data_IF_161182527327
#
_entry.id   IF_161182527327
#
_cell.length_a   1.000
_cell.length_b   1.000
_cell.length_c   1.000
_cell.angle_alpha   90.00
_cell.angle_beta   90.00
_cell.angle_gamma   90.00
#
_symmetry.space_group_name_H-M   'P 1'
#
loop_
_entity.id
_entity.type
_entity.pdbx_description
1 polymer ?
#
# COMPACT_ATOMS: atom_id res chain seq x y z
N UNK A 1 15.60 -7.31 -26.29
CA UNK A 1 14.91 -5.90 -26.35
C UNK A 1 16.06 -4.74 -25.62
N UNK A 2 16.20 -4.05 -26.45
CA UNK A 2 17.20 -2.94 -26.57
C UNK A 2 17.35 -3.11 -24.69
N UNK A 3 18.23 -2.76 -24.75
CA UNK A 3 19.00 -2.14 -23.27
C UNK A 3 18.98 -0.28 -23.02
N UNK A 4 18.43 0.21 -23.63
CA UNK A 4 18.01 1.21 -24.19
C UNK A 4 16.62 2.08 -23.68
N UNK A 5 16.14 1.07 -22.93
CA UNK A 5 14.66 1.96 -22.04
C UNK A 5 14.29 1.29 -20.71
N UNK A 6 13.66 1.88 -19.60
CA UNK A 6 13.28 0.72 -18.21
C UNK A 6 12.52 0.34 -18.93
N UNK A 7 12.29 -0.75 -17.38
CA UNK A 7 11.81 -2.24 -17.88
C UNK A 7 9.94 -2.25 -17.23
N UNK A 8 9.35 -1.41 -16.79
CA UNK A 8 8.12 -0.90 -15.95
C UNK A 8 7.19 -0.54 -17.56
N UNK A 9 7.98 0.74 -18.01
CA UNK A 9 7.57 2.37 -18.92
C UNK A 9 7.91 2.21 -19.88
N UNK A 10 8.64 1.41 -20.75
CA UNK A 10 9.74 1.34 -21.50
C UNK A 10 10.06 2.99 -21.54
N UNK A 11 10.47 3.70 -20.47
CA UNK A 11 11.11 5.05 -20.99
C UNK A 11 12.48 5.12 -21.81
N UNK A 12 12.78 6.10 -22.47
CA UNK A 12 13.94 5.88 -23.51
C UNK A 12 15.00 6.55 -22.61
N UNK A 13 16.19 5.82 -22.83
CA UNK A 13 17.24 5.75 -21.86
C UNK A 13 18.26 6.22 -23.04
N UNK A 14 19.82 6.91 -22.42
CA UNK A 14 20.62 7.56 -23.32
C UNK A 14 21.54 6.80 -23.28
N UNK A 15 22.18 6.61 -24.65
CA UNK A 15 22.61 5.48 -25.31
C UNK A 15 24.47 6.01 -24.86
N UNK A 16 24.87 4.91 -25.09
CA UNK A 16 26.95 5.16 -23.87
C UNK A 16 27.49 6.11 -25.27
N UNK A 17 28.22 6.48 -24.78
CA UNK A 17 29.04 7.54 -24.69
C UNK A 17 28.60 9.07 -24.88
N UNK A 18 28.11 9.18 -23.68
CA UNK A 18 27.43 10.62 -23.73
C UNK A 18 28.38 11.29 -22.66
N UNK A 19 29.69 11.47 -23.14
CA UNK A 19 30.76 11.74 -21.95
C UNK A 19 30.11 11.22 -20.28
N UNK A 20 29.37 10.01 -20.16
CA UNK A 20 29.28 9.76 -18.62
C UNK A 20 27.97 9.89 -18.22
N UNK A 21 27.40 10.80 -18.83
CA UNK A 21 25.70 11.85 -18.34
C UNK A 21 24.82 10.50 -18.63
N UNK A 22 25.01 9.59 -19.64
CA UNK A 22 24.65 8.16 -19.77
C UNK A 22 24.20 7.84 -18.25
N UNK A 23 25.13 7.10 -17.35
CA UNK A 23 25.57 6.70 -15.92
C UNK A 23 24.65 7.44 -15.31
N UNK A 24 24.73 8.53 -14.99
CA UNK A 24 23.31 9.30 -13.82
C UNK A 24 22.34 9.55 -14.41
N UNK A 25 21.62 9.98 -15.96
CA UNK A 25 20.50 10.13 -16.14
C UNK A 25 19.68 8.85 -16.32
N UNK A 26 20.64 7.73 -16.85
CA UNK A 26 19.73 6.55 -16.61
C UNK A 26 18.95 6.12 -15.19
N UNK A 27 20.90 6.16 -14.69
CA UNK A 27 20.26 5.34 -13.23
C UNK A 27 18.47 6.18 -12.45
N UNK A 28 19.09 7.43 -12.71
CA UNK A 28 17.59 8.45 -12.21
C UNK A 28 16.61 7.44 -12.93
N UNK A 29 16.44 7.26 -14.49
CA UNK A 29 14.92 6.81 -14.95
C UNK A 29 14.64 5.70 -14.67
N UNK A 30 15.73 5.13 -14.49
CA UNK A 30 15.59 3.20 -13.60
C UNK A 30 14.39 3.12 -12.21
N UNK A 31 15.03 4.45 -11.31
CA UNK A 31 14.24 4.80 -9.77
C UNK A 31 13.32 4.89 -10.10
N UNK A 32 12.88 6.06 -11.10
CA UNK A 32 11.63 7.14 -11.14
C UNK A 32 10.94 5.90 -11.69
N UNK A 33 10.88 4.84 -12.73
CA UNK A 33 10.35 3.92 -13.12
C UNK A 33 9.99 2.84 -12.09
N UNK A 34 10.06 2.82 -11.22
CA UNK A 34 10.17 1.75 -10.46
C UNK A 34 9.64 2.42 -9.49
N UNK A 35 9.68 3.42 -9.18
CA UNK A 35 9.05 4.29 -8.07
C UNK A 35 7.72 5.00 -7.93
N UNK A 36 7.58 5.43 -9.91
CA UNK A 36 5.83 5.54 -10.16
C UNK A 36 4.99 4.66 -10.44
N UNK A 37 4.24 4.70 -9.32
CA UNK A 37 2.62 3.91 -9.76
C UNK A 37 3.36 2.62 -9.54
N UNK A 38 3.74 2.30 -8.29
CA UNK A 38 4.60 0.81 -7.87
C UNK A 38 3.65 -0.13 -8.17
N UNK A 39 4.12 -1.22 -8.43
CA UNK A 39 3.42 -2.38 -8.36
C UNK A 39 4.37 -3.63 -7.89
N UNK A 40 4.14 -4.02 -6.76
CA UNK A 40 4.99 -4.85 -6.05
C UNK A 40 4.50 -6.55 -5.85
N UNK A 41 5.24 -7.23 -6.31
CA UNK A 41 4.99 -8.54 -6.43
C UNK A 41 4.31 -9.20 -5.03
N UNK A 42 4.97 -8.56 -3.78
CA UNK A 42 4.64 -8.75 -2.20
C UNK A 42 5.46 -8.37 -1.83
N UNK A 43 4.94 -7.86 -0.63
CA UNK A 43 5.29 -7.20 0.52
C UNK A 43 5.86 -7.84 1.97
N UNK A 44 7.22 -7.60 2.21
CA UNK A 44 7.54 -8.29 3.25
C UNK A 44 8.63 -9.19 3.19
N UNK A 45 9.03 -9.65 2.16
CA UNK A 45 9.43 -10.46 1.79
C UNK A 45 11.37 -10.05 1.97
N UNK A 46 12.25 -11.59 2.94
CA UNK A 46 13.49 -10.75 3.28
C UNK A 46 14.62 -11.34 2.57
N UNK A 47 13.84 -12.33 1.60
CA UNK A 47 15.00 -13.43 0.89
C UNK A 47 14.53 -13.04 -0.39
N UNK A 48 15.70 -12.40 -1.20
CA UNK A 48 15.73 -12.33 -2.65
C UNK A 48 15.40 -13.15 -3.49
N UNK A 49 14.34 -12.64 -4.24
CA UNK A 49 13.91 -14.08 -5.48
C UNK A 49 15.37 -14.72 -5.94
N UNK A 50 15.19 -15.70 -6.26
CA UNK A 50 15.83 -16.60 -7.18
C UNK A 50 16.39 -15.75 -8.81
N UNK A 51 15.17 -15.97 -9.09
CA UNK A 51 15.00 -15.73 -10.83
C UNK A 51 14.05 -14.91 -11.44
N UNK A 52 14.21 -13.12 -10.39
CA UNK A 52 13.17 -12.31 -10.69
C UNK A 52 13.35 -11.78 -12.36
N UNK A 53 12.32 -11.48 -12.85
CA UNK A 53 12.00 -10.78 -14.20
C UNK A 53 12.39 -9.31 -14.03
N UNK A 54 12.78 -8.50 -15.24
CA UNK A 54 13.13 -6.68 -15.17
C UNK A 54 11.64 -6.50 -14.90
N UNK A 55 11.63 -5.29 -13.77
CA UNK A 55 10.81 -4.88 -13.89
C UNK A 55 9.67 -4.72 -12.51
N UNK A 56 9.70 -6.37 -12.28
CA UNK A 56 9.61 -6.89 -11.03
C UNK A 56 9.81 -6.33 -10.13
N UNK A 57 9.18 -6.21 -8.86
CA UNK A 57 9.44 -5.27 -7.37
C UNK A 57 8.86 -5.94 -6.23
N UNK A 58 9.41 -5.90 -4.99
CA UNK A 58 8.73 -6.30 -3.83
C UNK A 58 8.91 -5.41 -3.24
N UNK A 59 8.17 -5.21 -1.70
CA UNK A 59 8.35 -4.63 -0.55
C UNK A 59 9.69 -5.17 0.44
N UNK A 60 10.54 -5.32 0.89
CA UNK A 60 11.88 -5.42 1.50
C UNK A 60 11.28 -5.69 3.14
N UNK A 61 11.03 -6.82 3.41
CA UNK A 61 10.90 -6.65 4.78
C UNK A 61 11.64 -6.13 5.64
N UNK A 62 11.38 -7.24 7.38
CA UNK A 62 12.14 -5.92 8.66
C UNK A 62 13.97 -6.58 8.73
N UNK A 63 14.21 -8.24 7.90
CA UNK A 63 15.13 -8.77 8.41
C UNK A 63 15.97 -9.04 7.77
N UNK A 64 15.92 -8.63 5.88
CA UNK A 64 16.85 -8.81 4.41
C UNK A 64 17.77 -9.10 4.54
N UNK A 65 17.64 -10.20 3.86
CA UNK A 65 19.38 -11.38 3.88
C UNK A 65 19.90 -10.94 2.19
N UNK A 66 20.98 -11.67 2.24
CA UNK A 66 21.60 -11.57 1.05
C UNK A 66 21.64 -10.36 0.48
N UNK A 67 21.68 -9.97 -0.89
CA UNK A 67 21.32 -8.67 -1.93
C UNK A 67 20.52 -7.84 -1.26
N UNK A 68 19.83 -7.95 -0.43
CA UNK A 68 18.89 -7.05 -0.25
C UNK A 68 19.27 -6.75 2.00
N UNK A 69 20.28 -6.98 2.40
CA UNK A 69 20.79 -6.89 3.76
C UNK A 69 21.39 -5.41 3.53
N UNK A 70 20.71 -4.74 4.82
CA UNK A 70 20.55 -2.96 4.79
C UNK A 70 19.79 -2.19 4.41
N UNK A 71 18.49 -2.89 3.69
CA UNK A 71 17.52 -2.18 2.91
C UNK A 71 15.95 -2.61 3.28
N UNK A 72 16.41 -2.77 4.95
CA UNK A 72 15.28 -3.14 5.35
C UNK A 72 13.77 -1.99 4.79
N UNK A 73 12.68 -2.42 4.69
CA UNK A 73 11.69 -1.62 4.09
C UNK A 73 11.25 -1.09 3.03
N UNK A 74 12.94 -0.93 2.16
CA UNK A 74 13.00 -0.47 1.23
C UNK A 74 12.13 -1.32 -0.65
N UNK A 75 11.52 0.03 -1.32
CA UNK A 75 11.08 -1.13 -2.06
C UNK A 75 12.01 -1.52 -3.10
N UNK A 76 12.08 -2.74 -4.00
CA UNK A 76 13.53 -2.72 -4.27
C UNK A 76 13.02 -4.01 -5.65
N UNK A 77 13.34 -3.20 -6.72
CA UNK A 77 13.45 -3.46 -7.96
C UNK A 77 14.30 -4.42 -8.80
N UNK A 78 13.82 -5.54 -9.87
CA UNK A 78 15.25 -5.72 -10.47
C UNK A 78 14.92 -5.56 -11.79
N UNK A 79 16.03 -5.36 -11.94
CA UNK A 79 16.41 -4.17 -13.72
C UNK A 79 17.63 -5.27 -14.26
N UNK A 80 17.89 -5.07 -15.55
CA UNK A 80 18.92 -5.68 -16.22
C UNK A 80 20.70 -6.02 -15.37
N UNK A 81 20.77 -4.45 -14.73
CA UNK A 81 21.71 -4.28 -14.08
C UNK A 81 21.19 -4.72 -12.75
N UNK A 82 20.62 -5.53 -12.35
CA UNK A 82 20.57 -6.24 -11.39
C UNK A 82 19.49 -5.46 -10.09
N UNK A 83 19.52 -5.62 -8.96
CA UNK A 83 18.64 -4.70 -7.63
C UNK A 83 19.35 -3.44 -7.82
N UNK A 84 18.10 -2.78 -7.63
CA UNK A 84 18.09 -1.06 -7.46
C UNK A 84 17.02 -1.49 -6.05
N UNK A 85 17.19 -0.19 -5.42
CA UNK A 85 16.32 0.01 -4.04
C UNK A 85 16.16 2.05 -3.87
N UNK A 86 14.66 1.61 -3.33
CA UNK A 86 14.02 3.08 -3.33
C UNK A 86 13.77 3.38 -1.90
N UNK A 87 14.65 3.97 -0.65
CA UNK A 87 13.55 4.34 -0.02
C UNK A 87 12.81 4.99 0.59
N UNK A 88 12.02 4.33 1.24
CA UNK A 88 10.36 4.87 1.64
C UNK A 88 10.41 6.11 2.32
N UNK A 89 9.34 6.99 1.58
CA UNK A 89 8.84 8.13 2.64
C UNK A 89 7.54 8.42 3.53
N UNK A 90 7.47 8.87 4.38
CA UNK A 90 5.99 8.60 4.54
C UNK A 90 4.99 9.23 3.44
N UNK A 91 3.99 8.32 3.34
CA UNK A 91 2.82 9.13 2.53
C UNK A 91 2.98 8.24 0.91
N UNK A 92 4.48 7.18 1.05
CA UNK A 92 4.64 6.46 -0.05
C UNK A 92 3.58 5.42 -0.02
N UNK A 93 2.87 5.09 -1.77
CA UNK A 93 1.76 4.09 -1.98
C UNK A 93 2.52 3.08 -3.13
N UNK A 94 2.27 1.92 -2.81
CA UNK A 94 2.57 0.62 -3.53
C UNK A 94 0.92 -0.32 -3.98
N UNK A 95 1.11 -0.82 -4.78
CA UNK A 95 -0.30 -1.81 -5.06
C UNK A 95 0.58 -3.14 -5.00
N UNK A 96 -0.05 -3.88 -3.91
CA UNK A 96 0.72 -5.25 -3.99
C UNK A 96 -0.46 -6.05 -4.66
N UNK A 97 0.48 -7.03 -5.74
CA UNK A 97 -0.18 -8.30 -5.86
C UNK A 97 -0.84 -9.09 -5.35
N UNK A 98 0.02 -9.68 -4.37
CA UNK A 98 -0.02 -10.82 -3.82
C UNK A 98 -1.80 -10.60 -2.26
N UNK A 99 -1.55 -9.17 -2.41
CA UNK A 99 -2.59 -8.70 -1.39
C UNK A 99 -3.64 -8.27 -2.21
N UNK A 100 -3.86 -8.13 -3.35
CA UNK A 100 -4.55 -7.39 -4.09
C UNK A 100 -5.26 -6.33 -3.45
N UNK A 101 -4.44 -4.93 -2.98
CA UNK A 101 -4.57 -4.45 -1.84
C UNK A 101 -3.12 -3.04 -1.99
N UNK A 102 -3.68 -1.79 -1.90
CA UNK A 102 -3.03 -0.67 -1.79
C UNK A 102 -2.69 -1.05 -0.19
N UNK A 103 -0.84 -0.46 -0.40
CA UNK A 103 -0.07 -0.83 1.15
C UNK A 103 0.80 0.78 0.79
N UNK A 104 0.53 1.45 2.00
CA UNK A 104 1.19 3.12 2.43
C UNK A 104 2.58 2.74 3.67
N UNK A 105 3.76 3.62 3.38
CA UNK A 105 4.29 3.69 4.17
C UNK A 105 3.73 4.87 5.29
N UNK A 106 3.54 4.78 6.24
CA UNK A 106 3.99 5.90 7.31
C UNK A 106 4.47 5.06 8.42
N UNK A 107 4.86 6.21 9.35
CA UNK A 107 5.84 6.35 10.90
C UNK A 107 6.66 4.88 10.67
N UNK A 108 7.45 4.66 9.50
CA UNK A 108 8.39 3.45 9.41
C UNK A 108 7.81 2.50 9.30
N UNK A 109 6.63 2.22 8.76
CA UNK A 109 6.42 0.92 8.73
C UNK A 109 5.39 0.98 7.24
N UNK A 110 5.30 -0.78 6.58
CA UNK A 110 4.37 -0.52 5.38
C UNK A 110 2.65 -1.04 5.69
N UNK A 111 1.61 -0.41 6.09
CA UNK A 111 0.74 -0.84 6.19
C UNK A 111 -0.33 -1.12 4.97
N UNK A 112 -0.90 -2.41 4.74
CA UNK A 112 -1.92 -2.94 3.78
C UNK A 112 -2.96 -2.85 4.19
N UNK A 113 -3.76 -2.78 2.98
CA UNK A 113 -5.25 -2.35 3.07
C UNK A 113 -5.69 -1.37 4.60
N UNK A 114 -5.21 -0.79 4.52
CA UNK A 114 -5.81 0.59 5.67
C UNK A 114 -5.88 1.42 4.71
N UNK A 115 -7.19 2.26 4.70
CA UNK A 115 -7.20 3.50 4.12
C UNK A 115 -7.75 4.50 5.73
N UNK A 116 -6.91 5.73 5.26
CA UNK A 116 -7.27 6.83 6.30
C UNK A 116 -7.87 7.76 5.48
N UNK A 117 -9.29 8.51 5.61
CA UNK A 117 -9.60 9.11 4.74
C UNK A 117 -10.77 9.98 5.60
N UNK A 118 -11.35 11.19 5.15
CA UNK A 118 -12.02 12.13 6.06
C UNK A 118 -13.50 11.56 6.02
N UNK A 119 -13.62 10.71 4.52
CA UNK A 119 -14.92 10.57 4.25
C UNK A 119 -15.09 9.25 3.36
N UNK A 120 -15.66 8.27 3.66
CA UNK A 120 -16.05 7.20 2.30
C UNK A 120 -17.24 7.88 1.48
N UNK A 121 -16.94 7.98 -0.17
CA UNK A 121 -18.07 8.69 -0.74
C UNK A 121 -18.38 7.53 -2.14
N UNK A 122 -19.89 7.01 -2.20
CA UNK A 122 -20.32 6.43 -3.07
C UNK A 122 -20.52 7.01 -3.95
N UNK A 123 -21.13 6.97 -5.74
CA UNK A 123 -20.97 8.44 -5.96
C UNK A 123 -21.46 9.75 -5.21
N UNK A 124 -22.14 10.29 -5.40
CA UNK A 124 -21.84 11.74 -4.83
C UNK A 124 -22.72 11.72 -3.27
N UNK A 125 -23.03 10.76 -2.83
CA UNK A 125 -23.76 10.26 -1.33
C UNK A 125 -22.09 10.42 -0.63
N UNK A 126 -22.22 10.60 0.61
CA UNK A 126 -21.25 10.38 2.20
C UNK A 126 -21.60 8.73 2.30
N UNK A 127 -21.10 7.96 2.77
CA UNK A 127 -21.28 6.85 3.50
C UNK A 127 -20.65 6.36 4.47
N UNK A 128 -19.47 7.18 4.82
CA UNK A 128 -18.97 6.97 5.80
C UNK A 128 -18.07 8.43 5.81
N UNK A 129 -18.41 8.62 7.36
CA UNK A 129 -17.80 9.66 8.09
C UNK A 129 -17.60 9.85 8.99
N UNK A 130 -17.28 10.60 9.97
CA UNK A 130 -16.32 10.71 11.44
C UNK A 130 -17.73 10.33 12.40
N UNK A 131 -17.20 8.91 13.02
CA UNK A 131 -17.36 8.60 13.91
C UNK A 131 -18.89 9.47 14.98
N UNK A 132 -20.25 9.37 14.97
CA UNK A 132 -21.22 9.30 15.53
C UNK A 132 -21.35 9.54 17.20
N UNK A 133 -22.27 9.95 17.99
CA UNK A 133 -22.55 9.81 19.10
C UNK A 133 -23.09 8.41 19.40
N UNK A 134 -23.14 7.92 20.71
CA UNK A 134 -23.95 6.67 21.31
C UNK A 134 -25.55 6.73 20.75
N UNK A 135 -26.21 5.77 20.06
CA UNK A 135 -27.79 5.88 20.12
C UNK A 135 -28.18 5.36 21.58
N UNK A 136 -28.62 5.88 22.19
CA UNK A 136 -29.30 5.06 23.54
C UNK A 136 -29.79 4.23 23.29
N UNK A 137 -30.00 2.91 24.00
CA UNK A 137 -30.55 1.68 24.29
C UNK A 137 -32.40 2.34 24.26
N UNK A 138 -33.48 1.21 24.09
CA UNK A 138 -35.00 2.12 24.52
C UNK A 138 -34.74 1.27 26.26
N UNK A 139 -35.10 2.21 26.60
CA UNK A 139 -35.76 2.06 28.07
C UNK A 139 -36.86 2.47 28.42
N UNK A 140 -37.71 2.93 27.53
CA UNK A 140 -39.16 3.14 27.92
C UNK A 140 -40.50 2.59 27.23
N UNK A 141 -41.63 2.55 27.22
CA UNK A 141 -42.45 2.38 26.69
C UNK A 141 -44.12 1.84 27.90
N UNK A 142 -45.20 1.90 27.92
CA UNK A 142 -45.79 1.36 28.58
C UNK A 142 -46.65 0.13 28.22
N UNK A 143 -45.77 -0.44 26.74
CA UNK A 143 -45.73 -1.94 26.19
C UNK A 143 -44.41 -1.90 25.98
N UNK A 144 -44.08 -2.94 25.77
CA UNK A 144 -42.68 -3.52 25.47
C UNK A 144 -42.89 -4.66 24.83
N UNK A 145 -42.02 -4.60 23.51
CA UNK A 145 -42.00 -6.09 22.90
C UNK A 145 -40.59 -6.70 23.08
N UNK A 146 -40.38 -8.00 24.18
CA UNK A 146 -39.29 -8.26 24.72
C UNK A 146 -38.06 -8.77 23.11
N UNK A 147 -38.22 -9.09 22.65
CA UNK A 147 -37.74 -9.56 21.43
C UNK A 147 -37.23 -8.59 20.59
N UNK A 148 -38.36 -7.77 20.32
CA UNK A 148 -37.62 -6.17 19.55
C UNK A 148 -37.02 -5.72 20.37
N UNK A 149 -36.75 -5.51 21.57
CA UNK A 149 -35.99 -4.75 22.12
C UNK A 149 -34.51 -5.28 21.89
N UNK A 150 -34.38 -6.87 22.47
CA UNK A 150 -33.46 -7.68 22.42
C UNK A 150 -32.77 -7.38 20.60
N UNK A 151 -33.26 -7.28 20.04
CA UNK A 151 -32.80 -7.38 18.54
C UNK A 151 -32.33 -5.98 18.41
N UNK A 152 -32.68 -4.59 18.88
CA UNK A 152 -32.26 -3.15 18.56
C UNK A 152 -31.12 -3.40 19.35
N UNK A 153 -31.05 -3.60 20.64
CA UNK A 153 -30.03 -3.75 21.61
C UNK A 153 -28.52 -4.65 20.99
N UNK A 154 -29.02 -5.75 19.86
CA UNK A 154 -28.03 -6.39 19.25
C UNK A 154 -27.15 -5.87 18.19
N UNK A 155 -28.44 -4.99 17.36
CA UNK A 155 -27.77 -4.06 16.41
C UNK A 155 -27.18 -2.42 17.00
N UNK A 156 -27.06 -2.32 17.75
CA UNK A 156 -26.69 -1.31 18.15
C UNK A 156 -24.98 -1.50 18.87
N UNK A 157 -25.58 -2.55 19.09
CA UNK A 157 -24.08 -3.53 20.11
C UNK A 157 -22.97 -3.88 18.40
N UNK A 158 -23.28 -4.39 17.65
CA UNK A 158 -22.74 -4.55 16.30
C UNK A 158 -22.57 -2.95 15.45
N UNK A 159 -23.81 -1.89 15.69
CA UNK A 159 -22.65 -0.62 14.87
C UNK A 159 -21.31 -0.17 16.21
N UNK A 160 -21.56 0.03 17.09
CA UNK A 160 -20.62 0.18 18.36
C UNK A 160 -19.17 -0.70 17.94
N UNK A 161 -19.55 -2.16 17.39
CA UNK A 161 -18.01 -2.76 17.57
C UNK A 161 -17.69 -2.74 15.66
N UNK A 162 -17.85 -2.47 15.23
CA UNK A 162 -18.14 -1.75 13.43
C UNK A 162 -17.74 -0.11 13.81
N UNK A 163 -17.44 0.45 14.72
CA UNK A 163 -17.30 1.70 14.69
C UNK A 163 -17.86 3.06 14.34
N UNK A 164 -19.35 2.53 14.05
CA UNK A 164 -19.99 3.12 13.26
C UNK A 164 -20.83 4.38 13.91
N UNK A 165 -20.70 4.16 15.04
CA UNK A 165 -21.65 5.42 16.54
C UNK A 165 -20.45 4.69 17.78
N UNK A 166 -20.13 5.87 17.86
CA UNK A 166 -19.46 5.25 19.67
C UNK A 166 -20.00 4.81 20.75
N UNK A 167 -19.40 3.93 21.05
CA UNK A 167 -19.33 3.21 22.52
C UNK A 167 -19.88 3.67 23.39
#
# INVERSE_FOLDING_TARGET
MSDTQTARFALPMLQPGQAQKELYHNEALVLLDLAVQPVVVEIGLNVPPTAPSPGQSWIVGASPTGAWSGTATHLAGWTGGGWRFVAPSDGMTVWSLADALQARFAAGVWVVGESRAARLMVGNQQVIGPQREAIAAPIGGPTADTEARAAITSILAALRAHGLIAG
#
